data_IF_371014781948
#
_entry.id   IF_371014781948
#
_cell.length_a   1.000
_cell.length_b   1.000
_cell.length_c   1.000
_cell.angle_alpha   90.00
_cell.angle_beta   90.00
_cell.angle_gamma   90.00
#
_symmetry.space_group_name_H-M   'P 1'
#
loop_
_entity.id
_entity.type
_entity.pdbx_description
1 polymer ?
#
# COMPACT_ATOMS: atom_id res chain seq x y z
N UNK A 1 -14.18 -1.57 -4.26
CA UNK A 1 -14.58 -3.28 -4.45
C UNK A 1 -13.20 -4.23 -5.05
N UNK A 2 -12.84 -3.66 -5.93
CA UNK A 2 -11.64 -4.59 -6.15
C UNK A 2 -10.61 -5.02 -5.11
N UNK A 3 -9.78 -4.28 -4.18
CA UNK A 3 -9.33 -4.36 -3.28
C UNK A 3 -10.15 -5.28 -2.24
N UNK A 4 -10.90 -5.42 -1.71
CA UNK A 4 -11.30 -5.91 -0.69
C UNK A 4 -12.17 -7.34 -1.42
N UNK A 5 -12.20 -7.09 -2.51
CA UNK A 5 -12.42 -8.56 -2.83
C UNK A 5 -10.32 -9.55 -3.24
N UNK A 6 -9.77 -9.08 -3.45
CA UNK A 6 -8.47 -9.30 -3.51
C UNK A 6 -7.62 -9.70 -2.08
N UNK A 7 -8.13 -8.58 -0.95
CA UNK A 7 -7.57 -9.17 0.09
C UNK A 7 -8.62 -10.81 1.21
N UNK A 8 -9.40 -10.43 0.65
CA UNK A 8 -10.75 -11.75 0.96
C UNK A 8 -10.03 -12.88 0.24
N UNK A 9 -10.10 -12.69 -0.86
CA UNK A 9 -9.13 -13.91 -1.49
C UNK A 9 -8.13 -14.20 -1.32
N UNK A 10 -6.97 -13.05 -0.80
CA UNK A 10 -5.69 -14.05 -0.15
C UNK A 10 -5.79 -14.48 0.81
N UNK A 11 -6.60 -14.52 1.87
CA UNK A 11 -7.06 -14.74 2.89
C UNK A 11 -7.55 -16.25 2.90
N UNK A 12 -8.11 -16.77 1.64
CA UNK A 12 -8.90 -17.58 1.92
C UNK A 12 -8.18 -18.94 1.22
N UNK A 13 -7.16 -18.78 0.52
CA UNK A 13 -6.76 -19.72 -0.54
C UNK A 13 -5.31 -20.07 0.21
N UNK A 14 -5.43 -21.39 0.80
CA UNK A 14 -4.33 -22.25 1.68
C UNK A 14 -3.31 -22.23 0.42
N UNK A 15 -2.36 -21.35 0.77
CA UNK A 15 -1.00 -21.26 0.60
C UNK A 15 -0.64 -20.45 1.55
N UNK A 16 0.26 -20.71 2.74
CA UNK A 16 1.06 -19.52 3.27
C UNK A 16 2.21 -18.82 2.62
N UNK A 17 1.57 -17.93 1.76
CA UNK A 17 1.80 -16.93 0.60
C UNK A 17 2.83 -16.01 2.07
N UNK A 18 3.75 -15.89 1.67
CA UNK A 18 4.66 -15.17 2.92
C UNK A 18 3.98 -13.48 2.75
N UNK A 19 4.15 -12.73 3.29
CA UNK A 19 3.42 -11.68 3.24
C UNK A 19 4.00 -10.19 2.07
N UNK A 20 5.57 -11.02 2.29
CA UNK A 20 6.21 -10.18 1.10
C UNK A 20 5.69 -10.64 -0.21
N UNK A 21 5.09 -11.78 -0.50
CA UNK A 21 4.41 -12.55 -1.84
C UNK A 21 2.91 -11.39 -2.35
N UNK A 22 2.30 -11.30 -0.97
CA UNK A 22 1.07 -10.53 -1.05
C UNK A 22 1.55 -8.95 -1.68
N UNK A 23 2.68 -8.43 -1.11
CA UNK A 23 3.22 -7.23 -1.25
C UNK A 23 3.63 -7.18 -2.80
N UNK A 24 4.03 -8.15 -3.54
CA UNK A 24 4.62 -8.05 -4.30
C UNK A 24 3.82 -7.20 -5.52
N UNK A 25 2.77 -7.19 -5.87
CA UNK A 25 1.95 -6.28 -6.85
C UNK A 25 1.89 -5.53 -6.48
N UNK A 26 2.22 -5.00 -5.27
CA UNK A 26 2.36 -3.13 -5.23
C UNK A 26 3.61 -2.94 -5.14
N UNK A 27 4.83 -3.45 -4.85
CA UNK A 27 6.15 -2.81 -5.40
C UNK A 27 6.27 -2.94 -6.34
N UNK A 28 5.57 -3.92 -7.22
CA UNK A 28 5.58 -3.46 -8.67
C UNK A 28 4.92 -2.61 -9.58
N UNK A 29 3.92 -2.16 -8.81
CA UNK A 29 3.16 -1.38 -9.33
C UNK A 29 3.81 0.47 -9.16
N UNK A 30 3.91 0.05 -7.94
CA UNK A 30 5.12 1.62 -7.21
C UNK A 30 6.35 1.81 -8.06
N UNK A 31 6.72 0.59 -8.37
CA UNK A 31 8.32 0.64 -9.18
C UNK A 31 8.08 0.73 -10.78
N UNK A 32 6.37 0.83 -11.53
CA UNK A 32 6.35 0.79 -12.51
C UNK A 32 7.52 0.04 -13.44
N UNK A 33 8.01 0.69 -14.51
CA UNK A 33 8.91 0.22 -15.56
C UNK A 33 10.44 -0.02 -14.72
N UNK A 34 10.39 0.40 -13.95
CA UNK A 34 11.64 0.41 -12.97
C UNK A 34 12.15 -0.77 -12.44
N UNK A 35 13.10 -1.46 -13.07
CA UNK A 35 13.70 -2.82 -12.61
C UNK A 35 14.52 -2.73 -11.55
N UNK A 36 14.97 -1.75 -10.95
CA UNK A 36 16.27 -1.48 -10.32
C UNK A 36 15.85 -1.88 -8.37
N UNK A 37 16.43 -2.37 -7.85
CA UNK A 37 16.25 -2.23 -6.23
C UNK A 37 16.14 -0.53 -6.02
N UNK A 38 14.76 -0.69 -5.29
CA UNK A 38 13.93 0.19 -4.27
C UNK A 38 15.22 0.87 -2.99
N UNK A 39 15.44 1.73 -3.36
CA UNK A 39 16.52 2.63 -2.01
C UNK A 39 15.74 2.79 -1.03
N UNK A 40 16.38 2.77 0.06
CA UNK A 40 15.71 3.10 1.43
C UNK A 40 14.34 4.51 1.51
N UNK A 41 14.63 5.19 0.50
CA UNK A 41 13.50 6.29 0.94
C UNK A 41 12.36 5.83 0.09
N UNK A 42 12.43 5.31 -0.84
CA UNK A 42 11.37 4.70 -1.71
C UNK A 42 10.77 3.71 -0.94
N UNK A 43 11.57 2.66 -0.12
CA UNK A 43 10.77 1.76 0.90
C UNK A 43 9.94 2.55 1.75
N UNK A 44 10.57 3.83 2.29
CA UNK A 44 9.83 4.35 3.45
C UNK A 44 8.83 5.43 2.75
N UNK A 45 8.38 5.61 1.98
CA UNK A 45 7.06 6.07 0.85
C UNK A 45 6.55 4.82 0.36
N UNK A 46 6.88 4.11 0.37
CA UNK A 46 5.73 2.58 -0.05
C UNK A 46 4.88 2.46 1.15
N UNK A 47 5.97 2.23 1.69
CA UNK A 47 5.49 2.33 3.64
C UNK A 47 4.13 3.15 3.98
N UNK A 48 4.49 4.19 3.72
CA UNK A 48 3.83 5.16 4.31
C UNK A 48 2.24 5.64 3.06
N UNK A 49 2.33 5.24 2.10
CA UNK A 49 1.37 4.67 1.30
C UNK A 49 0.44 3.45 1.66
N UNK A 50 1.50 2.35 2.06
CA UNK A 50 0.68 1.37 2.16
C UNK A 50 -0.19 1.51 3.82
N UNK A 51 0.31 2.28 4.79
CA UNK A 51 -0.35 2.98 5.70
C UNK A 51 -1.50 3.52 5.98
N UNK A 52 -1.44 4.74 4.87
CA UNK A 52 -2.35 5.61 4.38
C UNK A 52 -3.63 4.98 3.69
N UNK A 53 -3.61 3.81 3.15
CA UNK A 53 -4.48 2.79 2.50
C UNK A 53 -5.30 1.76 4.03
N UNK A 54 -4.61 1.27 4.21
CA UNK A 54 -4.85 1.03 5.86
C UNK A 54 -5.92 1.83 6.69
N UNK A 55 -5.77 2.89 6.68
CA UNK A 55 -6.00 3.77 8.01
C UNK A 55 -7.02 4.49 6.76
N UNK A 56 -7.53 4.57 5.82
CA UNK A 56 -8.39 4.90 5.09
C UNK A 56 -9.56 3.62 5.12
N UNK A 57 -9.07 2.40 4.92
CA UNK A 57 -9.90 1.42 4.81
C UNK A 57 -10.72 1.21 6.38
N UNK A 58 -9.74 1.37 7.45
CA UNK A 58 -10.40 1.53 8.81
C UNK A 58 -11.28 2.45 8.96
N UNK A 59 -11.32 3.53 8.18
CA UNK A 59 -12.01 4.77 8.48
C UNK A 59 -10.99 5.73 9.58
N UNK A 60 -9.96 5.60 9.78
CA UNK A 60 -8.87 6.39 10.80
C UNK A 60 -8.89 7.85 10.00
N UNK A 61 -8.87 7.98 8.67
CA UNK A 61 -8.62 8.98 7.63
C UNK A 61 -9.77 9.01 6.38
N UNK A 62 -9.90 10.58 6.22
CA UNK A 62 -10.92 10.56 4.86
C UNK A 62 -10.21 10.53 3.61
N UNK A 63 -10.94 10.23 2.51
CA UNK A 63 -10.13 10.30 1.51
C UNK A 63 -9.56 11.68 0.88
N UNK A 64 -9.87 12.49 1.41
CA UNK A 64 -9.55 14.02 1.50
C UNK A 64 -8.17 14.41 2.01
N UNK A 65 -7.88 13.41 3.57
CA UNK A 65 -7.00 13.46 4.01
C UNK A 65 -5.73 12.42 3.77
N UNK A 66 -6.08 11.13 2.60
CA UNK A 66 -5.06 10.52 1.74
C UNK A 66 -4.62 11.39 0.53
N UNK A 67 -5.77 12.28 0.20
CA UNK A 67 -4.48 13.08 -0.77
C UNK A 67 -3.96 13.92 -0.59
N UNK A 68 -4.16 14.65 0.54
CA UNK A 68 -3.22 15.69 1.04
C UNK A 68 -1.74 15.05 1.25
N UNK A 69 -2.16 14.08 2.15
CA UNK A 69 -1.12 12.94 2.36
C UNK A 69 0.37 12.80 1.75
N UNK A 70 -0.61 12.28 0.24
CA UNK A 70 0.44 12.02 -1.16
C UNK A 70 0.96 13.11 -1.87
N UNK A 71 0.04 14.27 -1.89
CA UNK A 71 0.62 15.64 -2.41
C UNK A 71 1.53 16.62 -1.95
N UNK A 72 1.07 16.34 -0.54
CA UNK A 72 2.29 17.40 0.29
C UNK A 72 2.59 16.83 1.41
N UNK A 73 3.08 15.47 1.03
CA UNK A 73 3.51 14.64 2.43
C UNK A 73 2.48 14.75 3.85
N UNK A 74 2.99 14.06 5.12
CA UNK A 74 2.08 14.06 6.08
C UNK A 74 2.00 14.90 6.70
N UNK A 75 0.35 15.61 6.79
CA UNK A 75 0.29 16.67 7.68
C UNK A 75 -0.15 15.69 8.88
N UNK A 76 0.77 15.35 9.90
CA UNK A 76 0.19 14.89 11.30
C UNK A 76 -0.70 16.09 11.86
N UNK A 77 -1.46 15.97 12.08
CA UNK A 77 -2.38 17.27 13.12
C UNK A 77 -2.42 15.90 14.91
#
# INVERSE_FOLDING_TARGET
MFLNNLLRQAMKAGSHKSWIEQLRPIIKDFKGSNNEALTHQEVERLSLIIRLKIDLEEGNITKKDLEDALNYGPTFH
#
